data_IF_862998549169
#
_entry.id   IF_862998549169
#
_cell.length_a   1.000
_cell.length_b   1.000
_cell.length_c   1.000
_cell.angle_alpha   90.00
_cell.angle_beta   90.00
_cell.angle_gamma   90.00
#
_symmetry.space_group_name_H-M   'P 1'
#
loop_
_entity.id
_entity.type
_entity.pdbx_description
1 polymer ?
#
# COMPACT_ATOMS: atom_id res chain seq x y z
N UNK A 1 2.79 -16.40 25.83
CA UNK A 1 3.61 -15.12 25.70
C UNK A 1 3.26 -14.49 26.54
N UNK A 2 4.00 -13.11 26.48
CA UNK A 2 4.06 -12.02 27.04
C UNK A 2 3.98 -10.55 26.48
N UNK A 3 3.06 -9.33 26.83
CA UNK A 3 3.11 -8.00 26.33
C UNK A 3 2.61 -7.43 27.36
N UNK A 4 3.74 -6.52 27.53
CA UNK A 4 3.74 -5.67 28.53
C UNK A 4 4.04 -6.41 30.10
N UNK A 5 3.25 -6.26 30.79
CA UNK A 5 3.30 -6.69 32.03
C UNK A 5 1.85 -8.52 31.95
N UNK A 6 1.52 -8.14 31.16
CA UNK A 6 0.56 -9.35 30.60
C UNK A 6 0.90 -10.73 30.23
N UNK A 7 0.56 -11.90 31.01
CA UNK A 7 0.64 -13.21 30.71
C UNK A 7 -0.50 -12.89 28.91
N UNK A 8 0.19 -13.40 27.95
CA UNK A 8 -0.83 -13.78 27.28
C UNK A 8 -1.13 -15.53 26.67
N UNK A 9 -2.27 -16.18 27.59
CA UNK A 9 -2.65 -17.57 27.65
C UNK A 9 -2.99 -18.10 26.50
N UNK A 10 -4.10 -17.44 25.73
CA UNK A 10 -4.81 -17.52 24.79
C UNK A 10 -5.34 -16.20 23.14
N UNK A 11 -5.78 -16.56 22.34
CA UNK A 11 -5.53 -15.36 21.46
C UNK A 11 -6.43 -14.11 21.50
N UNK A 12 -7.88 -14.40 22.48
CA UNK A 12 -8.67 -13.56 23.12
C UNK A 12 -7.63 -12.14 23.94
N UNK A 13 -6.55 -13.10 25.14
CA UNK A 13 -5.71 -11.91 25.70
C UNK A 13 -4.69 -11.06 24.79
N UNK A 14 -4.65 -11.64 23.48
CA UNK A 14 -4.06 -10.65 22.51
C UNK A 14 -5.03 -9.56 21.94
N UNK A 15 -5.78 -9.86 21.85
CA UNK A 15 -7.22 -9.02 21.10
C UNK A 15 -7.48 -7.82 22.11
N UNK A 16 -7.62 -8.65 23.77
CA UNK A 16 -7.78 -7.61 24.92
C UNK A 16 -6.52 -6.34 24.57
N UNK A 17 -5.60 -7.41 24.16
CA UNK A 17 -4.00 -6.36 24.46
C UNK A 17 -4.32 -5.43 23.43
N UNK A 18 -4.52 -5.64 22.01
CA UNK A 18 -4.53 -4.52 20.86
C UNK A 18 -5.73 -3.42 21.34
N UNK A 19 -6.67 -3.58 21.92
CA UNK A 19 -7.44 -3.02 22.18
C UNK A 19 -7.13 -1.32 23.18
N UNK A 20 -6.11 -2.00 24.01
CA UNK A 20 -5.40 -0.84 24.65
C UNK A 20 -4.45 -0.32 24.08
N UNK A 21 -3.83 -0.93 23.60
CA UNK A 21 -2.56 -0.47 22.88
C UNK A 21 -2.97 1.24 21.70
N UNK A 22 -2.42 2.05 21.62
CA UNK A 22 -2.13 3.38 21.27
C UNK A 22 -1.59 3.88 20.24
N UNK A 23 -1.37 4.74 19.35
CA UNK A 23 -0.73 4.87 17.86
C UNK A 23 0.48 5.38 18.77
N UNK A 24 1.41 4.95 19.10
CA UNK A 24 2.73 5.73 19.13
C UNK A 24 3.98 5.12 20.48
N UNK A 25 2.94 4.24 20.71
CA UNK A 25 2.73 3.20 21.97
C UNK A 25 4.33 2.07 21.49
N UNK A 26 4.96 1.74 22.55
CA UNK A 26 6.45 0.52 22.07
C UNK A 26 5.69 -0.43 22.81
N UNK A 27 5.42 -1.46 22.70
CA UNK A 27 5.39 -3.11 23.40
C UNK A 27 6.62 -3.70 23.26
N UNK A 28 6.87 -4.44 24.25
CA UNK A 28 8.05 -5.78 24.31
C UNK A 28 7.12 -7.01 24.20
N UNK A 29 6.86 -7.56 23.25
CA UNK A 29 6.07 -9.12 23.24
C UNK A 29 7.21 -10.69 23.19
N UNK A 30 7.53 -10.68 24.45
CA UNK A 30 8.27 -11.82 24.71
C UNK A 30 7.30 -13.34 24.29
N UNK A 31 8.55 -13.80 23.27
CA UNK A 31 8.12 -15.19 22.67
C UNK A 31 8.41 -16.08 23.43
N UNK A 32 8.31 -17.53 23.55
CA UNK A 32 9.06 -18.55 23.98
C UNK A 32 8.90 -19.44 22.77
N UNK A 33 10.67 -19.48 22.21
CA UNK A 33 10.96 -20.35 21.10
C UNK A 33 12.17 -21.41 21.44
N UNK A 34 11.96 -22.56 21.23
CA UNK A 34 13.02 -23.84 21.97
C UNK A 34 13.17 -23.68 23.33
N UNK A 35 12.28 -23.50 24.53
CA UNK A 35 13.10 -23.03 25.64
C UNK A 35 13.32 -21.61 26.13
N UNK A 36 13.92 -20.83 25.00
CA UNK A 36 14.22 -19.38 25.21
C UNK A 36 13.22 -18.73 25.36
N UNK A 37 12.98 -17.36 26.05
CA UNK A 37 11.96 -15.66 25.88
C UNK A 37 13.03 -15.39 24.98
N UNK A 38 12.25 -14.92 23.90
CA UNK A 38 12.76 -13.89 23.09
C UNK A 38 12.07 -12.92 23.19
N UNK A 39 12.28 -11.57 23.65
CA UNK A 39 11.60 -10.21 23.83
C UNK A 39 11.91 -9.43 22.53
N UNK A 40 10.44 -8.90 21.76
CA UNK A 40 10.18 -8.53 20.23
C UNK A 40 9.73 -7.40 20.79
N UNK A 41 10.56 -5.59 20.51
CA UNK A 41 10.00 -4.93 20.50
C UNK A 41 9.14 -4.48 19.27
N UNK A 42 7.66 -4.15 19.11
CA UNK A 42 6.73 -3.48 18.44
C UNK A 42 6.59 -2.34 18.54
N UNK A 43 6.34 -1.65 17.55
CA UNK A 43 5.41 0.08 17.78
C UNK A 43 4.45 -0.30 16.79
N UNK A 44 3.31 0.27 17.91
CA UNK A 44 2.39 0.33 17.41
C UNK A 44 1.96 2.00 16.10
N UNK A 45 2.36 2.09 15.26
CA UNK A 45 2.20 3.05 13.86
C UNK A 45 1.26 3.24 13.63
N UNK A 46 0.36 4.42 12.81
CA UNK A 46 -0.30 4.28 11.92
C UNK A 46 -0.12 2.84 10.43
N UNK A 47 -1.47 2.91 10.23
CA UNK A 47 -1.12 1.75 9.35
C UNK A 47 -0.59 3.11 7.92
N UNK A 48 0.51 2.60 6.90
CA UNK A 48 1.15 3.22 6.73
C UNK A 48 0.99 4.02 5.37
N UNK A 49 -0.08 4.17 4.97
CA UNK A 49 -0.67 4.14 3.65
C UNK A 49 -1.64 5.58 4.29
N UNK A 50 -2.07 5.59 5.61
CA UNK A 50 -2.95 7.03 6.10
C UNK A 50 -2.41 8.21 6.10
N UNK A 51 -1.13 8.00 6.61
CA UNK A 51 -0.26 9.51 6.70
C UNK A 51 0.29 9.37 5.36
N UNK A 52 0.26 8.42 4.17
CA UNK A 52 1.16 8.48 2.82
C UNK A 52 0.98 9.62 1.89
N UNK A 53 2.15 11.10 1.25
CA UNK A 53 1.63 11.59 0.48
C UNK A 53 0.80 11.17 -0.84
N UNK A 54 -0.42 12.03 -0.60
CA UNK A 54 -1.35 12.09 -1.95
C UNK A 54 -0.99 12.51 -3.08
N UNK A 55 -0.95 11.94 -4.19
CA UNK A 55 -0.96 12.20 -5.16
C UNK A 55 -2.06 12.60 -6.01
N UNK A 56 -2.64 13.54 -6.75
CA UNK A 56 -4.10 13.47 -7.41
C UNK A 56 -4.18 13.92 -8.76
N UNK A 57 -4.27 12.60 -9.90
CA UNK A 57 -4.15 12.81 -11.35
C UNK A 57 -5.30 12.94 -12.14
N UNK A 58 -5.20 13.65 -13.21
CA UNK A 58 -6.46 14.57 -13.67
C UNK A 58 -7.80 14.60 -12.86
N UNK A 59 -7.52 15.03 -11.75
CA UNK A 59 -8.27 15.20 -10.60
C UNK A 59 -9.66 14.15 -10.10
N UNK A 60 -8.82 12.88 -10.57
CA UNK A 60 -10.16 11.75 -11.03
C UNK A 60 -8.82 10.19 -10.04
N UNK A 61 -7.79 10.28 -10.27
CA UNK A 61 -7.24 9.21 -9.75
C UNK A 61 -5.99 9.44 -8.52
N UNK A 62 -6.43 9.40 -7.24
CA UNK A 62 -5.65 9.64 -6.02
C UNK A 62 -4.48 7.85 -6.06
N UNK A 63 -2.91 8.70 -5.56
CA UNK A 63 -1.84 7.89 -5.51
C UNK A 63 -1.00 7.75 -4.71
N UNK A 64 -0.67 7.01 -4.22
CA UNK A 64 0.36 6.72 -2.69
C UNK A 64 1.13 6.11 -3.63
N UNK A 65 2.49 6.90 -3.36
CA UNK A 65 3.86 5.97 -3.77
C UNK A 65 4.05 4.35 -3.00
N UNK A 66 4.19 3.26 -4.10
CA UNK A 66 4.22 1.93 -3.08
C UNK A 66 5.92 2.00 -1.98
N UNK A 67 5.70 2.61 -0.76
CA UNK A 67 6.84 1.58 0.02
C UNK A 67 6.90 0.36 0.03
N UNK A 68 8.30 -0.09 1.34
CA UNK A 68 7.93 -1.50 1.36
C UNK A 68 6.89 -1.65 2.68
N UNK A 69 6.53 -0.99 3.55
CA UNK A 69 5.45 -1.08 4.47
C UNK A 69 4.25 -1.38 3.55
N UNK A 70 3.65 -0.08 2.73
CA UNK A 70 2.91 -0.29 2.24
C UNK A 70 2.50 -1.45 1.07
N UNK A 71 3.65 -1.98 0.69
CA UNK A 71 3.69 -3.23 -0.16
C UNK A 71 3.78 -4.11 0.60
N UNK A 72 3.88 -4.03 2.13
CA UNK A 72 3.72 -5.25 3.04
C UNK A 72 2.30 -5.31 3.24
N UNK A 73 1.62 -4.24 3.86
CA UNK A 73 0.09 -3.81 4.36
C UNK A 73 -0.56 -4.58 3.08
N UNK A 74 -0.32 -4.32 1.79
CA UNK A 74 -1.22 -4.57 0.77
C UNK A 74 -0.90 -5.94 0.07
N UNK A 75 0.10 -6.60 0.46
CA UNK A 75 0.72 -7.97 0.31
C UNK A 75 1.10 -7.90 -1.44
N UNK A 76 1.58 -6.88 -1.89
CA UNK A 76 1.65 -6.52 -3.29
C UNK A 76 3.37 -7.16 -3.66
N UNK A 77 3.33 -7.94 -4.87
CA UNK A 77 4.52 -8.27 -5.15
C UNK A 77 5.92 -7.54 -5.79
N UNK A 78 4.75 -6.36 -6.41
CA UNK A 78 6.30 -5.24 -7.09
C UNK A 78 6.85 -4.34 -6.35
N UNK A 79 7.94 -4.43 -6.19
CA UNK A 79 8.80 -3.55 -5.72
C UNK A 79 8.64 -2.01 -5.14
N UNK A 80 8.28 -1.81 -6.27
CA UNK A 80 8.00 -0.03 -6.25
C UNK A 80 6.77 0.44 -7.33
N UNK A 81 6.35 1.28 -7.43
CA UNK A 81 5.15 1.46 -8.17
C UNK A 81 3.84 2.09 -7.44
N UNK A 82 2.89 3.08 -8.17
CA UNK A 82 1.74 4.34 -7.65
C UNK A 82 0.53 3.12 -7.35
N UNK A 83 0.10 3.22 -6.09
CA UNK A 83 -0.83 2.37 -5.19
C UNK A 83 -2.16 3.57 -5.78
N UNK A 84 -3.13 2.95 -6.02
CA UNK A 84 -4.14 3.69 -6.67
C UNK A 84 -5.06 3.76 -5.06
N UNK A 85 -4.64 4.15 -4.67
CA UNK A 85 -5.82 4.71 -3.09
C UNK A 85 -7.54 5.23 -3.57
N UNK A 86 -7.61 5.99 -4.69
CA UNK A 86 -8.93 6.23 -5.04
C UNK A 86 -9.15 6.88 -6.17
N UNK A 87 -10.10 5.92 -7.32
CA UNK A 87 -10.51 6.48 -8.16
C UNK A 87 -11.55 6.47 -8.65
N UNK A 88 -11.59 7.63 -9.68
CA UNK A 88 -13.56 7.82 -10.14
C UNK A 88 -14.21 6.57 -10.73
N UNK A 89 -15.34 6.51 -10.57
CA UNK A 89 -16.66 5.44 -11.16
C UNK A 89 -16.19 5.38 -13.08
N UNK A 90 -16.18 6.72 -13.02
CA UNK A 90 -15.82 7.23 -14.91
C UNK A 90 -14.75 6.27 -15.23
N UNK A 91 -13.52 6.02 -14.45
CA UNK A 91 -12.05 5.88 -14.44
C UNK A 91 -12.17 4.75 -14.65
N UNK A 92 -13.00 4.02 -13.73
CA UNK A 92 -13.00 2.49 -13.84
C UNK A 92 -13.78 2.04 -14.66
N UNK A 93 -14.72 2.55 -15.09
CA UNK A 93 -15.56 1.89 -16.05
C UNK A 93 -14.57 1.39 -17.50
N UNK A 94 -14.31 2.85 -17.72
CA UNK A 94 -13.38 3.45 -18.86
C UNK A 94 -12.18 2.67 -19.18
N UNK A 95 -11.39 2.34 -17.85
CA UNK A 95 -9.96 1.93 -18.24
C UNK A 95 -9.51 0.74 -17.02
N UNK A 96 -10.85 0.34 -16.76
CA UNK A 96 -10.57 -1.26 -15.75
C UNK A 96 -9.78 -0.70 -14.14
N UNK A 97 -9.11 0.42 -14.09
CA UNK A 97 -8.59 0.91 -13.06
C UNK A 97 -9.34 0.85 -11.60
N UNK A 98 -8.67 -0.25 -10.21
CA UNK A 98 -9.36 -0.24 -9.45
C UNK A 98 -8.64 0.41 -8.23
N UNK A 99 -9.29 0.64 -6.90
CA UNK A 99 -8.64 1.00 -6.00
C UNK A 99 -7.90 -0.24 -5.55
N UNK A 100 -6.76 -0.33 -4.55
CA UNK A 100 -5.97 -1.37 -4.31
C UNK A 100 -4.82 -1.57 -5.67
N UNK A 101 -5.05 -1.21 -6.79
CA UNK A 101 -3.97 -1.31 -8.01
C UNK A 101 -3.04 -0.93 -7.94
N UNK A 102 -1.89 -1.49 -8.74
CA UNK A 102 -0.50 -1.04 -8.31
C UNK A 102 -0.10 -0.35 -10.13
N UNK A 103 0.29 0.50 -10.05
CA UNK A 103 0.58 1.59 -11.51
C UNK A 103 2.46 0.72 -11.68
N UNK A 104 2.55 -0.03 -12.65
CA UNK A 104 4.18 -0.34 -12.40
C UNK A 104 4.95 0.49 -13.56
N UNK A 105 4.45 0.42 -14.51
CA UNK A 105 4.81 1.07 -15.80
C UNK A 105 3.62 1.92 -16.69
N UNK A 106 3.94 3.03 -17.67
CA UNK A 106 3.51 3.52 -18.46
C UNK A 106 4.34 3.75 -19.43
N UNK A 107 3.21 3.17 -20.69
CA UNK A 107 4.18 2.90 -22.05
C UNK A 107 5.46 2.25 -21.69
N UNK A 108 6.38 2.40 -21.90
CA UNK A 108 7.83 2.33 -21.76
C UNK A 108 8.52 2.54 -20.56
N UNK A 109 7.95 3.65 -20.23
CA UNK A 109 8.23 4.20 -18.62
C UNK A 109 8.34 3.62 -17.29
N UNK A 110 8.53 2.78 -16.82
CA UNK A 110 8.79 2.04 -15.24
C UNK A 110 8.17 3.39 -14.10
N UNK A 111 6.82 2.91 -13.33
CA UNK A 111 6.99 3.90 -12.45
C UNK A 111 6.97 3.32 -11.13
N UNK A 112 7.99 4.16 -10.49
CA UNK A 112 8.77 4.04 -9.24
C UNK A 112 7.99 5.10 -8.18
N UNK A 113 7.32 6.00 -8.64
CA UNK A 113 6.57 6.87 -7.14
C UNK A 113 5.14 7.37 -8.17
N UNK A 114 4.35 7.98 -7.20
CA UNK A 114 3.11 8.56 -7.81
C UNK A 114 3.41 10.07 -8.42
N UNK A 115 4.28 10.30 -8.41
CA UNK A 115 4.61 11.59 -9.02
C UNK A 115 5.48 11.34 -10.78
N UNK A 116 5.60 10.40 -10.78
CA UNK A 116 5.79 10.05 -11.64
C UNK A 116 4.42 9.65 -12.66
N UNK A 117 3.97 9.29 -12.17
CA UNK A 117 2.42 8.93 -12.93
C UNK A 117 2.06 10.22 -13.49
N UNK A 118 1.85 11.45 -12.09
CA UNK A 118 1.61 12.75 -12.73
C UNK A 118 2.32 13.27 -13.90
N UNK A 119 3.65 13.33 -13.40
CA UNK A 119 4.42 13.68 -14.83
C UNK A 119 4.26 12.74 -16.03
N UNK A 120 4.10 11.89 -16.09
CA UNK A 120 4.05 11.02 -17.36
C UNK A 120 3.01 11.41 -18.16
N UNK A 121 1.52 11.68 -17.17
CA UNK A 121 0.02 11.94 -17.74
C UNK A 121 0.22 12.98 -18.27
N UNK A 122 0.51 14.46 -17.48
CA UNK A 122 0.63 15.68 -17.37
C UNK A 122 1.72 16.44 -18.67
N UNK A 123 2.42 15.57 -19.02
CA UNK A 123 3.12 15.88 -20.46
C UNK A 123 3.13 14.99 -21.55
N UNK A 124 2.62 14.24 -21.18
CA UNK A 124 2.02 13.53 -22.54
C UNK A 124 1.13 14.34 -23.59
N UNK A 125 1.34 14.59 -24.42
CA UNK A 125 0.64 15.01 -25.08
C UNK A 125 -0.67 13.90 -25.79
N UNK A 126 -0.81 14.39 -27.53
CA UNK A 126 -1.89 13.33 -27.69
C UNK A 126 -1.56 12.11 -28.17
N UNK A 127 -1.88 11.17 -27.73
CA UNK A 127 -1.61 10.03 -28.66
C UNK A 127 -2.06 8.65 -27.33
N UNK A 128 -2.22 7.65 -27.62
CA UNK A 128 -2.38 6.48 -27.00
C UNK A 128 -1.42 5.91 -25.73
N UNK A 129 -1.81 5.74 -24.65
CA UNK A 129 -1.36 5.16 -23.27
C UNK A 129 -1.48 4.20 -22.97
N UNK A 130 -0.56 3.36 -22.77
CA UNK A 130 -0.72 1.92 -22.52
C UNK A 130 0.26 1.88 -21.08
N UNK A 131 -0.94 1.82 -19.73
CA UNK A 131 -0.82 1.71 -18.94
C UNK A 131 -0.35 0.10 -17.70
N UNK A 132 0.26 -0.49 -17.03
CA UNK A 132 0.41 -1.87 -16.93
C UNK A 132 0.53 -1.67 -15.24
N UNK A 133 -0.38 -2.58 -14.73
CA UNK A 133 -0.83 -2.40 -13.46
C UNK A 133 -0.97 -3.65 -12.67
N UNK A 134 -0.27 -3.94 -11.40
CA UNK A 134 -0.51 -5.26 -10.63
C UNK A 134 -1.92 -5.13 -9.98
N UNK A 135 -2.54 -6.29 -9.47
CA UNK A 135 -3.64 -6.53 -9.01
C UNK A 135 -3.46 -7.91 -8.73
N UNK A 136 -3.50 -8.38 -7.40
CA UNK A 136 -3.38 -9.64 -6.52
C UNK A 136 -2.49 -10.46 -7.28
N UNK A 137 -1.46 -9.63 -7.55
CA UNK A 137 -0.31 -10.36 -7.64
C UNK A 137 -0.19 -10.50 -9.46
N UNK A 138 -0.59 -10.37 -9.70
CA UNK A 138 -1.02 -10.43 -11.69
C UNK A 138 -0.99 -8.99 -12.16
N UNK A 139 -0.29 -9.04 -13.24
CA UNK A 139 0.25 -7.65 -14.31
C UNK A 139 -1.00 -7.85 -15.03
N UNK A 140 -2.01 -6.58 -15.44
CA UNK A 140 -2.39 -6.37 -16.25
C UNK A 140 -2.47 -5.06 -17.06
N UNK A 141 -2.80 -4.68 -18.40
CA UNK A 141 -2.59 -3.65 -19.26
C UNK A 141 -4.37 -2.97 -19.63
N UNK A 142 -4.00 -1.89 -19.65
CA UNK A 142 -4.82 -0.78 -20.00
C UNK A 142 -4.46 0.36 -20.97
N UNK A 143 -5.32 0.13 -22.46
CA UNK A 143 -4.94 1.32 -22.92
C UNK A 143 -5.96 2.39 -23.48
N UNK A 144 -5.62 3.42 -23.43
CA UNK A 144 -6.60 4.82 -23.38
C UNK A 144 -6.05 6.20 -24.52
N UNK A 145 -6.56 7.19 -24.90
CA UNK A 145 -6.11 7.87 -25.06
C UNK A 145 -6.40 9.85 -23.85
N UNK A 146 -5.18 10.17 -23.86
CA UNK A 146 -5.96 11.88 -23.18
C UNK A 146 -6.34 12.27 -24.63
N UNK A 147 -7.75 13.42 -24.45
CA UNK A 147 -7.78 14.24 -25.11
C UNK A 147 -8.13 15.77 -24.92
#
# INVERSE_FOLDING_TARGET
MRSRNRTLHNPYDWYAELLELRVGDSDSIVVKRGGREIPIAVSVVDLPDVNAPRVTVLREIELITLTPAIRAQYQIQSRQGALVNRVSDRVQQQIGLQTGDVIVQINRTPITSAEDVNRILTSYGRGGIRMYFERGGQIYATEFGLQ
#
